data_IF_194624469489
#
_entry.id   IF_194624469489
#
_cell.length_a   1.000
_cell.length_b   1.000
_cell.length_c   1.000
_cell.angle_alpha   90.00
_cell.angle_beta   90.00
_cell.angle_gamma   90.00
#
_symmetry.space_group_name_H-M   'P 1'
#
loop_
_entity.id
_entity.type
_entity.pdbx_description
1 polymer ?
#
# COMPACT_ATOMS: atom_id res chain seq x y z
N UNK A 1 -21.52 -5.83 30.22
CA UNK A 1 -20.83 -4.91 29.33
C UNK A 1 -21.98 -3.77 28.24
N UNK A 2 -21.70 -2.47 27.94
CA UNK A 2 -22.25 -2.35 26.90
C UNK A 2 -21.64 -2.40 25.49
N UNK A 3 -22.25 -2.98 24.73
CA UNK A 3 -21.75 -2.85 23.29
C UNK A 3 -21.18 -1.86 22.39
N UNK A 4 -20.15 -1.96 22.38
CA UNK A 4 -19.36 -1.20 21.67
C UNK A 4 -19.94 -0.05 20.71
N UNK A 5 -19.58 1.22 20.95
CA UNK A 5 -20.15 2.28 19.69
C UNK A 5 -19.83 2.08 18.02
N UNK A 6 -20.56 1.93 17.30
CA UNK A 6 -20.04 2.35 16.15
C UNK A 6 -19.58 3.51 15.20
N UNK A 7 -18.93 3.61 14.11
CA UNK A 7 -18.29 4.66 14.14
C UNK A 7 -19.21 4.75 13.03
N UNK A 8 -19.05 6.49 12.82
CA UNK A 8 -19.61 6.99 11.66
C UNK A 8 -18.58 7.20 10.27
N UNK A 9 -18.92 7.46 9.24
CA UNK A 9 -18.10 7.68 7.98
C UNK A 9 -17.11 8.69 7.88
N UNK A 10 -17.48 9.44 9.10
CA UNK A 10 -16.83 10.79 9.05
C UNK A 10 -15.42 10.36 9.80
N UNK A 11 -16.07 9.74 11.21
CA UNK A 11 -14.81 9.35 11.92
C UNK A 11 -13.67 8.42 11.35
N UNK A 12 -14.03 7.58 10.39
CA UNK A 12 -13.33 6.67 10.05
C UNK A 12 -12.36 7.44 8.89
N UNK A 13 -13.33 7.85 8.36
CA UNK A 13 -12.44 9.09 7.45
C UNK A 13 -11.31 10.39 7.97
N UNK A 14 -11.61 10.59 9.11
CA UNK A 14 -10.78 11.36 9.46
C UNK A 14 -9.21 10.37 10.22
N UNK A 15 -9.44 9.14 11.40
CA UNK A 15 -8.98 8.89 11.45
C UNK A 15 -8.06 8.34 10.39
N UNK A 16 -8.53 7.44 9.07
CA UNK A 16 -7.50 7.24 7.90
C UNK A 16 -6.55 8.35 7.51
N UNK A 17 -6.99 9.42 7.87
CA UNK A 17 -6.15 10.85 7.62
C UNK A 17 -5.34 11.07 8.17
N UNK A 18 -5.23 10.58 9.64
CA UNK A 18 -4.08 10.59 10.49
C UNK A 18 -2.88 9.84 9.97
N UNK A 19 -2.98 8.43 9.00
CA UNK A 19 -1.74 7.93 8.66
C UNK A 19 -1.47 8.53 7.20
N UNK A 20 -2.48 9.02 6.44
CA UNK A 20 -2.46 8.95 5.09
C UNK A 20 -3.28 10.65 4.93
N UNK A 21 -2.03 11.70 5.20
CA UNK A 21 -2.48 12.89 5.18
C UNK A 21 -3.12 13.27 3.38
N UNK A 22 -4.08 13.59 3.28
CA UNK A 22 -4.36 14.45 1.72
C UNK A 22 -2.67 15.30 0.96
N UNK A 23 -3.25 14.57 -0.37
CA UNK A 23 -1.90 15.82 -1.10
C UNK A 23 -2.63 15.85 -1.95
N UNK A 24 -2.21 17.19 -2.67
CA UNK A 24 -2.85 17.97 -4.02
C UNK A 24 -2.63 16.59 -5.36
N UNK A 25 -2.11 15.85 -5.14
CA UNK A 25 -1.29 15.03 -6.81
C UNK A 25 -1.87 13.78 -6.23
N UNK A 26 -2.96 13.78 -5.13
CA UNK A 26 -3.20 12.13 -4.54
C UNK A 26 -4.79 12.16 -5.96
N UNK A 27 -5.35 10.45 -5.41
CA UNK A 27 -6.56 9.86 -5.79
C UNK A 27 -7.42 10.67 -5.27
N UNK A 28 -8.66 11.25 -5.22
CA UNK A 28 -9.74 11.81 -4.91
C UNK A 28 -10.09 10.73 -3.66
N UNK A 29 -9.65 11.50 -2.48
CA UNK A 29 -9.98 10.76 -0.85
C UNK A 29 -11.26 9.88 -0.59
N UNK A 30 -12.47 10.85 -1.01
CA UNK A 30 -13.68 10.23 -0.93
C UNK A 30 -13.86 9.72 -2.64
N UNK A 31 -13.66 8.93 -2.75
CA UNK A 31 -13.73 7.81 -4.38
C UNK A 31 -14.81 8.16 -4.73
N UNK A 32 -15.95 7.07 -4.19
CA UNK A 32 -17.07 7.18 -4.10
C UNK A 32 -17.94 7.57 -3.10
N UNK A 33 -19.12 8.40 -3.31
CA UNK A 33 -19.69 8.58 -1.99
C UNK A 33 -20.90 8.62 -2.23
N UNK A 34 -21.74 8.25 -0.93
CA UNK A 34 -23.76 7.78 -1.72
C UNK A 34 -24.18 8.86 -2.36
N UNK A 35 -25.26 8.14 -2.99
CA UNK A 35 -25.95 9.27 -3.92
C UNK A 35 -27.16 9.13 -3.05
N UNK A 36 -27.81 9.37 -1.92
CA UNK A 36 -28.96 9.78 -1.00
C UNK A 36 -28.34 11.18 -0.59
N UNK A 37 -29.40 12.03 -1.50
CA UNK A 37 -29.58 13.65 -0.93
C UNK A 37 -29.64 13.84 0.62
N UNK A 38 -29.79 12.98 1.51
CA UNK A 38 -29.97 12.58 2.97
C UNK A 38 -28.79 12.08 3.56
N UNK A 39 -27.66 11.87 2.57
CA UNK A 39 -26.34 11.44 2.83
C UNK A 39 -25.96 12.67 3.92
N UNK A 40 -24.98 12.48 5.30
CA UNK A 40 -24.76 12.42 5.92
C UNK A 40 -23.30 11.86 7.08
N UNK A 41 -22.22 12.49 6.46
CA UNK A 41 -20.99 11.56 7.04
C UNK A 41 -20.71 11.64 8.64
N UNK A 42 -21.18 12.40 8.97
CA UNK A 42 -21.09 12.50 10.85
C UNK A 42 -22.49 11.94 11.12
N UNK A 43 -23.29 11.20 10.82
CA UNK A 43 -24.68 10.62 11.42
C UNK A 43 -25.11 8.91 10.78
N UNK A 44 -24.09 8.76 9.47
CA UNK A 44 -24.07 7.74 8.58
C UNK A 44 -22.53 6.53 9.44
N UNK A 45 -23.73 5.79 9.91
CA UNK A 45 -22.98 4.52 10.90
C UNK A 45 -22.32 3.49 10.24
N UNK A 46 -20.84 2.84 10.04
CA UNK A 46 -19.96 2.19 9.90
C UNK A 46 -20.26 0.57 10.61
N UNK A 47 -21.08 -0.32 9.82
CA UNK A 47 -20.81 -1.54 10.64
C UNK A 47 -19.79 -2.59 10.09
N UNK A 48 -19.59 -2.28 8.74
CA UNK A 48 -18.24 -2.76 8.19
C UNK A 48 -17.22 -2.29 7.53
N UNK A 49 -15.56 -2.35 7.84
CA UNK A 49 -14.38 -1.86 7.04
C UNK A 49 -14.03 -2.58 5.96
N UNK A 50 -13.92 -2.47 4.97
CA UNK A 50 -13.40 -3.38 3.45
C UNK A 50 -11.95 -2.88 3.61
N UNK A 51 -10.94 -3.15 3.49
CA UNK A 51 -9.87 -3.16 3.02
C UNK A 51 -9.31 -3.79 2.05
N UNK A 52 -8.66 -2.79 0.77
CA UNK A 52 -7.85 -3.77 -0.72
C UNK A 52 -7.21 -2.73 -0.99
N UNK A 53 -6.06 -3.18 -1.57
CA UNK A 53 -5.44 -2.63 -2.64
C UNK A 53 -6.15 -2.24 -4.04
N UNK A 54 -7.01 -2.89 -4.51
CA UNK A 54 -7.67 -2.93 -5.85
C UNK A 54 -9.47 -3.74 -5.45
N UNK A 55 -10.01 -2.96 -6.45
CA UNK A 55 -11.35 -3.56 -6.87
C UNK A 55 -11.54 -4.54 -7.07
N UNK A 56 -11.11 -6.10 -6.25
CA UNK A 56 -10.90 -7.22 -7.02
C UNK A 56 -12.35 -7.98 -6.73
N UNK A 57 -13.25 -9.34 -7.17
CA UNK A 57 -14.08 -9.75 -6.92
C UNK A 57 -14.58 -10.19 -5.31
N UNK A 58 -13.40 -9.96 -4.74
CA UNK A 58 -13.74 -10.56 -3.48
C UNK A 58 -14.21 -9.37 -2.77
N UNK A 59 -13.67 -8.14 -2.97
CA UNK A 59 -13.69 -6.52 -2.61
C UNK A 59 -15.40 -6.62 -3.05
N UNK A 60 -16.07 -6.98 -4.04
CA UNK A 60 -17.04 -6.96 -4.54
C UNK A 60 -17.82 -7.51 -4.18
N UNK A 61 -18.12 -8.78 -3.39
CA UNK A 61 -18.91 -9.41 -2.87
C UNK A 61 -18.76 -8.98 -1.47
N UNK A 62 -18.04 -8.09 -0.63
CA UNK A 62 -18.29 -7.47 0.43
C UNK A 62 -19.17 -6.16 0.45
N UNK A 63 -19.09 -5.28 -0.90
CA UNK A 63 -19.27 -4.01 -1.11
C UNK A 63 -20.25 -3.58 -1.92
N UNK A 64 -20.71 -4.46 -3.30
CA UNK A 64 -21.93 -4.90 -3.92
C UNK A 64 -22.45 -5.04 -3.59
N UNK A 65 -23.42 -5.36 -4.74
CA UNK A 65 -25.24 -6.16 -4.41
C UNK A 65 -25.03 -7.58 -4.58
N UNK A 66 -25.75 -7.83 -3.79
CA UNK A 66 -25.61 -9.14 -3.97
C UNK A 66 -26.03 -9.73 -5.37
N UNK A 67 -24.86 -11.12 -5.73
CA UNK A 67 -25.33 -11.49 -6.79
C UNK A 67 -27.12 -12.11 -6.98
N UNK A 68 -27.72 -11.89 -7.46
CA UNK A 68 -29.26 -12.75 -7.87
C UNK A 68 -28.74 -14.34 -8.73
N UNK A 69 -29.06 -14.91 -7.51
CA UNK A 69 -29.15 -16.73 -7.64
C UNK A 69 -30.00 -16.88 -8.83
N UNK A 70 -30.62 -15.96 -9.26
CA UNK A 70 -31.62 -16.01 -10.14
C UNK A 70 -31.73 -16.86 -11.17
N UNK A 71 -30.33 -16.76 -11.87
CA UNK A 71 -29.77 -16.72 -13.10
C UNK A 71 -28.56 -18.18 -12.85
N UNK A 72 -29.57 -19.08 -11.22
CA UNK A 72 -28.72 -20.07 -11.41
C UNK A 72 -30.14 -21.09 -11.35
N UNK A 73 -30.56 -21.59 -11.97
CA UNK A 73 -32.19 -22.16 -11.98
C UNK A 73 -32.32 -22.64 -10.59
N UNK A 74 -33.25 -22.44 -9.83
CA UNK A 74 -33.43 -22.91 -8.91
C UNK A 74 -35.18 -22.27 -8.50
N UNK A 75 -36.13 -23.01 -9.10
CA UNK A 75 -37.90 -23.00 -8.13
C UNK A 75 -38.25 -23.33 -7.18
N UNK A 76 -37.38 -22.27 -6.25
CA UNK A 76 -38.65 -22.32 -4.76
C UNK A 76 -38.95 -20.98 -4.24
N UNK A 77 -40.23 -20.92 -4.18
CA UNK A 77 -41.37 -20.31 -4.20
C UNK A 77 -41.12 -19.66 -2.16
N UNK A 78 -40.11 -19.71 -1.77
CA UNK A 78 -40.30 -19.25 0.26
C UNK A 78 -39.66 -17.81 -0.59
N UNK A 79 -40.00 -17.19 0.44
CA UNK A 79 -39.69 -15.66 0.44
C UNK A 79 -38.33 -15.49 1.38
N UNK A 80 -37.16 -15.69 0.50
CA UNK A 80 -35.84 -15.69 0.98
C UNK A 80 -35.74 -14.30 1.94
N UNK A 81 -35.51 -14.08 2.91
CA UNK A 81 -35.19 -13.51 4.16
C UNK A 81 -33.83 -13.33 4.25
N UNK A 82 -33.26 -12.45 3.19
CA UNK A 82 -31.71 -11.93 3.12
C UNK A 82 -31.46 -11.07 4.33
N UNK A 83 -30.32 -11.17 5.45
CA UNK A 83 -30.27 -10.68 6.10
C UNK A 83 -29.68 -8.91 5.60
N UNK A 84 -30.26 -7.90 6.55
CA UNK A 84 -30.00 -6.86 5.84
C UNK A 84 -27.92 -6.74 5.64
N UNK A 85 -27.37 -6.46 4.62
CA UNK A 85 -26.03 -6.39 4.29
C UNK A 85 -25.76 -4.88 5.23
N UNK A 86 -24.21 -5.52 5.72
CA UNK A 86 -24.06 -4.43 6.74
C UNK A 86 -23.52 -2.79 6.12
N UNK A 87 -24.07 -1.53 6.95
CA UNK A 87 -23.42 -0.53 6.28
C UNK A 87 -21.84 -0.42 6.16
N UNK A 88 -21.40 -0.48 4.81
CA UNK A 88 -20.35 -0.72 4.74
C UNK A 88 -18.91 0.64 4.10
N UNK A 89 -18.22 1.29 4.72
CA UNK A 89 -16.88 1.94 4.34
C UNK A 89 -15.59 0.96 3.98
N UNK A 90 -15.06 1.18 2.41
CA UNK A 90 -14.40 0.65 2.19
C UNK A 90 -13.18 1.83 1.80
N UNK A 91 -11.82 1.11 1.88
CA UNK A 91 -10.67 2.01 1.16
C UNK A 91 -10.20 0.78 0.42
N UNK A 92 -9.66 1.85 -0.99
CA UNK A 92 -8.50 1.31 -1.89
C UNK A 92 -7.25 1.97 -1.89
N UNK A 93 -6.36 1.30 -2.12
CA UNK A 93 -5.37 1.56 -2.09
C UNK A 93 -5.19 2.55 -3.87
N UNK A 94 -5.65 1.28 -4.63
CA UNK A 94 -5.99 1.79 -5.94
C UNK A 94 -6.83 1.94 -6.77
N UNK A 95 -7.96 2.60 -6.96
CA UNK A 95 -9.27 2.65 -6.77
C UNK A 95 -9.72 2.42 -8.43
N UNK A 96 -8.80 2.56 -9.23
CA UNK A 96 -8.48 3.06 -10.68
C UNK A 96 -9.75 2.14 -11.66
N UNK A 97 -10.14 0.84 -10.75
CA UNK A 97 -10.87 0.36 -12.01
C UNK A 97 -12.42 -0.43 -11.45
N UNK A 98 -12.73 0.24 -10.40
CA UNK A 98 -13.81 0.10 -9.58
C UNK A 98 -14.75 0.86 -10.66
N UNK A 99 -15.97 0.16 -10.91
CA UNK A 99 -16.93 -0.10 -11.34
C UNK A 99 -17.99 0.67 -10.24
N UNK A 100 -18.00 2.10 -10.52
CA UNK A 100 -19.08 2.59 -9.07
C UNK A 100 -20.49 1.83 -9.44
N UNK A 101 -21.01 1.43 -10.52
CA UNK A 101 -22.08 1.34 -10.47
C UNK A 101 -22.43 -0.23 -9.62
N UNK A 102 -21.58 -0.85 -9.89
CA UNK A 102 -21.80 -2.49 -8.70
C UNK A 102 -21.35 -2.11 -7.31
N UNK A 103 -21.26 -0.64 -7.01
CA UNK A 103 -21.08 -0.53 -5.45
C UNK A 103 -22.90 0.19 -4.94
N UNK A 104 -22.78 -0.81 -3.61
CA UNK A 104 -23.98 -0.78 -3.28
C UNK A 104 -24.60 0.65 -2.62
N UNK A 105 -25.51 0.59 -2.94
CA UNK A 105 -26.17 2.12 -2.29
C UNK A 105 -25.51 2.23 -1.16
N UNK A 106 -25.19 3.29 -0.55
CA UNK A 106 -24.85 3.73 0.81
C UNK A 106 -23.33 3.45 1.17
N UNK A 107 -22.73 2.85 0.38
CA UNK A 107 -20.98 2.38 0.61
C UNK A 107 -20.27 3.58 0.42
N UNK A 108 -19.52 4.19 1.46
CA UNK A 108 -17.97 5.43 1.21
C UNK A 108 -17.49 4.60 0.60
N UNK A 109 -16.43 4.53 -0.23
CA UNK A 109 -15.32 4.70 -0.59
C UNK A 109 -14.89 5.87 -0.55
N UNK A 110 -13.19 5.51 0.20
CA UNK A 110 -11.96 5.73 0.57
C UNK A 110 -11.09 5.86 -0.17
N UNK A 111 -10.19 6.73 -0.48
CA UNK A 111 -8.55 5.80 -1.56
C UNK A 111 -7.83 6.96 -1.05
N UNK A 112 -6.36 5.88 -1.10
CA UNK A 112 -5.15 7.01 -1.23
C UNK A 112 -3.92 6.22 -1.67
N UNK A 113 -3.33 6.79 -3.04
CA UNK A 113 -2.54 6.03 -3.59
C UNK A 113 -1.25 6.95 -2.98
N UNK A 114 -1.22 8.01 -3.50
CA UNK A 114 0.60 8.61 -3.50
C UNK A 114 0.73 8.82 -1.73
N UNK A 115 0.06 9.17 -1.17
CA UNK A 115 0.27 9.49 0.46
C UNK A 115 0.62 7.56 0.95
N UNK A 116 -0.34 6.52 0.61
CA UNK A 116 -0.18 5.33 1.01
C UNK A 116 1.15 4.56 0.63
N UNK A 117 1.97 5.04 -0.92
CA UNK A 117 3.00 4.30 -1.22
C UNK A 117 4.38 5.20 -0.24
N UNK A 118 3.73 6.59 -0.10
CA UNK A 118 4.83 7.12 0.82
C UNK A 118 4.88 6.12 2.36
N UNK A 119 3.95 6.18 2.76
CA UNK A 119 4.10 6.30 4.19
C UNK A 119 3.56 4.97 5.05
N UNK A 120 2.90 4.05 3.90
CA UNK A 120 2.82 2.67 4.40
C UNK A 120 3.40 1.85 3.56
N UNK A 121 4.22 1.76 2.74
CA UNK A 121 4.63 0.69 2.12
C UNK A 121 5.78 0.72 2.50
N UNK A 122 6.99 0.47 1.53
CA UNK A 122 8.68 0.39 1.76
C UNK A 122 8.60 2.20 1.35
N UNK A 123 8.60 2.77 1.73
CA UNK A 123 8.77 4.33 1.66
C UNK A 123 9.29 5.13 2.95
N UNK A 124 8.75 6.07 3.23
CA UNK A 124 9.02 6.89 4.39
C UNK A 124 7.99 6.66 5.49
N UNK A 125 8.12 5.45 5.65
CA UNK A 125 7.75 4.42 6.86
C UNK A 125 8.22 4.18 8.44
N UNK A 126 8.28 4.96 9.05
CA UNK A 126 8.54 5.31 10.04
C UNK A 126 8.06 4.15 11.58
N UNK A 127 6.81 3.51 11.36
CA UNK A 127 6.27 1.98 12.06
C UNK A 127 7.14 0.79 11.38
N UNK A 128 7.57 1.32 10.21
CA UNK A 128 8.68 -0.61 9.61
C UNK A 128 9.87 0.02 9.94
N UNK A 129 10.05 0.84 9.86
CA UNK A 129 11.39 1.38 10.61
C UNK A 129 11.77 1.03 11.95
N UNK A 130 10.56 1.62 13.04
CA UNK A 130 10.68 1.11 14.16
C UNK A 130 10.92 -0.53 14.40
N UNK A 131 9.86 -1.30 13.98
CA UNK A 131 10.20 -2.76 13.70
C UNK A 131 11.21 -3.76 13.25
N UNK A 132 12.00 -2.47 12.51
CA UNK A 132 13.22 -3.09 11.65
C UNK A 132 14.29 -3.00 12.70
N UNK A 133 13.79 -1.95 14.23
CA UNK A 133 14.84 -1.53 15.04
C UNK A 133 15.66 -0.35 14.63
N UNK A 134 15.38 0.54 13.74
CA UNK A 134 15.65 1.62 13.30
C UNK A 134 15.50 2.57 14.47
N UNK A 135 16.84 3.72 14.88
CA UNK A 135 16.32 4.44 15.80
C UNK A 135 15.79 5.90 14.97
N UNK A 136 14.48 5.79 15.16
CA UNK A 136 13.47 6.44 14.02
C UNK A 136 13.36 7.70 14.78
N UNK A 137 13.70 8.48 15.76
CA UNK A 137 14.12 9.67 16.31
C UNK A 137 15.44 10.90 15.25
N UNK A 138 16.48 9.68 14.32
CA UNK A 138 17.61 9.95 14.43
C UNK A 138 17.25 9.50 12.42
N UNK A 139 16.67 9.28 11.88
CA UNK A 139 16.26 8.80 10.98
C UNK A 139 15.73 10.11 9.67
N UNK A 140 17.20 9.72 8.78
CA UNK A 140 16.32 10.86 7.29
C UNK A 140 15.14 10.72 6.35
N UNK A 141 14.65 11.43 5.82
CA UNK A 141 13.63 11.09 4.88
C UNK A 141 14.37 11.56 3.90
N UNK A 142 14.63 10.49 2.97
CA UNK A 142 15.09 10.95 1.31
C UNK A 142 13.74 10.87 0.35
N UNK A 143 14.15 12.08 -0.40
CA UNK A 143 12.67 13.06 -0.90
C UNK A 143 13.24 13.03 -2.13
N UNK A 144 12.67 13.93 -2.84
CA UNK A 144 12.81 14.22 -4.44
C UNK A 144 12.47 12.97 -5.62
N UNK A 145 11.72 12.47 -6.43
CA UNK A 145 11.82 12.15 -7.01
C UNK A 145 10.53 12.24 -8.32
N UNK A 146 10.83 12.26 -9.55
CA UNK A 146 10.74 12.30 -11.28
C UNK A 146 10.44 13.63 -11.32
N UNK A 147 10.98 14.71 -10.60
CA UNK A 147 10.51 16.44 -10.59
C UNK A 147 9.60 16.27 -9.65
N UNK A 148 9.36 15.75 -8.76
CA UNK A 148 8.53 16.41 -7.61
C UNK A 148 9.63 16.30 -6.42
N UNK A 149 10.43 17.95 -5.69
CA UNK A 149 11.36 17.53 -4.79
C UNK A 149 10.60 17.22 -3.56
N UNK A 150 9.44 17.39 -3.20
CA UNK A 150 8.64 16.77 -2.05
C UNK A 150 8.25 15.46 -2.30
N UNK A 151 8.58 14.29 -2.85
CA UNK A 151 7.88 13.32 -2.16
C UNK A 151 8.73 12.89 -1.78
N UNK A 152 8.28 12.09 -0.69
CA UNK A 152 9.24 11.10 0.34
C UNK A 152 9.40 9.67 -0.54
N UNK A 153 9.92 9.44 -0.72
CA UNK A 153 10.89 8.05 -1.47
C UNK A 153 11.24 6.51 -0.28
N UNK A 154 11.88 7.36 0.80
CA UNK A 154 12.07 6.54 1.97
C UNK A 154 12.58 6.97 3.04
N UNK A 155 13.57 5.85 3.93
CA UNK A 155 13.41 6.43 5.37
C UNK A 155 15.14 5.65 5.35
N UNK A 156 15.84 6.48 5.84
CA UNK A 156 16.96 5.86 6.20
C UNK A 156 17.90 5.86 8.01
N UNK A 157 18.39 4.87 8.40
CA UNK A 157 18.68 4.87 9.24
C UNK A 157 19.78 4.14 10.36
N UNK A 158 19.65 4.19 11.53
CA UNK A 158 20.81 3.63 12.34
C UNK A 158 20.22 2.23 12.62
N UNK A 159 20.85 1.09 12.64
CA UNK A 159 20.10 -0.05 13.42
C UNK A 159 21.22 -0.84 13.89
N UNK A 160 22.47 -0.94 13.65
CA UNK A 160 23.41 -2.14 14.27
C UNK A 160 23.06 -3.52 14.21
N UNK A 161 23.40 -3.95 13.31
CA UNK A 161 22.27 -5.58 13.44
C UNK A 161 23.20 -6.75 13.02
N UNK A 162 22.93 -7.65 12.61
CA UNK A 162 23.75 -8.91 11.45
C UNK A 162 22.68 -8.85 10.50
N UNK A 163 22.90 -8.85 9.43
CA UNK A 163 22.40 -9.14 7.90
C UNK A 163 21.65 -9.91 7.87
N UNK A 164 21.78 -11.46 8.62
CA UNK A 164 20.22 -12.21 8.96
C UNK A 164 19.36 -11.88 9.81
N UNK A 165 19.88 -11.33 10.97
CA UNK A 165 18.48 -10.98 12.24
C UNK A 165 17.87 -9.59 11.21
N UNK A 166 18.17 -8.91 10.39
CA UNK A 166 17.58 -7.96 9.71
C UNK A 166 16.62 -8.78 8.20
N UNK A 167 16.91 -9.83 8.00
CA UNK A 167 16.23 -10.46 6.74
C UNK A 167 15.38 -11.28 7.55
N UNK A 168 15.52 -11.84 9.06
CA UNK A 168 14.68 -12.01 9.26
C UNK A 168 13.11 -11.58 9.73
N UNK A 169 13.36 -10.50 10.38
CA UNK A 169 12.11 -9.33 10.64
C UNK A 169 11.91 -8.98 9.75
N UNK A 170 12.90 -8.97 8.51
CA UNK A 170 11.80 -8.53 7.20
C UNK A 170 11.11 -9.53 6.35
N UNK A 171 11.33 -10.89 6.85
CA UNK A 171 10.36 -12.22 6.58
C UNK A 171 9.29 -12.16 7.46
N UNK A 172 9.52 -12.05 8.69
CA UNK A 172 8.54 -11.32 9.85
C UNK A 172 7.19 -10.56 9.61
N UNK A 173 7.35 -9.17 8.87
CA UNK A 173 6.69 -8.37 8.32
C UNK A 173 6.14 -8.56 7.22
N UNK A 174 6.86 -9.19 6.37
CA UNK A 174 6.19 -9.16 4.75
C UNK A 174 5.99 -10.51 4.59
N UNK A 175 6.05 -11.61 5.15
CA UNK A 175 5.97 -13.07 4.83
C UNK A 175 6.86 -14.00 3.52
N UNK A 176 7.75 -13.25 2.75
CA UNK A 176 8.48 -12.89 2.14
C UNK A 176 8.97 -12.22 1.73
N UNK A 177 10.67 -12.60 1.73
CA UNK A 177 11.64 -11.43 1.29
C UNK A 177 12.72 -12.53 0.07
N UNK A 178 13.61 -11.67 -0.74
CA UNK A 178 14.35 -12.41 -1.16
C UNK A 178 15.24 -11.34 -0.72
N UNK A 179 16.42 -12.18 -0.90
CA UNK A 179 18.22 -11.33 -0.89
C UNK A 179 18.45 -11.14 -1.90
N UNK A 180 18.49 -10.78 -2.95
CA UNK A 180 18.35 -9.79 -4.07
C UNK A 180 20.25 -10.11 -4.28
N UNK A 181 21.19 -9.60 -3.73
CA UNK A 181 22.24 -9.80 -3.50
C UNK A 181 22.86 -9.22 -2.22
N UNK A 182 23.85 -10.17 -1.40
CA UNK A 182 25.09 -9.78 -0.31
C UNK A 182 26.03 -9.00 -0.33
N UNK A 183 25.93 -7.80 0.23
CA UNK A 183 27.23 -7.02 0.06
C UNK A 183 28.45 -7.45 0.14
N UNK A 184 29.51 -6.27 0.78
CA UNK A 184 30.76 -6.49 1.71
C UNK A 184 30.81 -7.14 3.02
N UNK A 185 30.11 -7.10 3.84
CA UNK A 185 29.53 -6.78 4.97
C UNK A 185 28.54 -7.93 5.54
N UNK A 186 29.06 -8.79 6.72
CA UNK A 186 27.59 -9.49 7.46
C UNK A 186 26.89 -8.27 8.70
N UNK A 187 27.52 -7.20 8.75
CA UNK A 187 26.94 -6.08 9.90
C UNK A 187 26.55 -5.16 9.03
N UNK A 188 25.01 -4.75 9.24
CA UNK A 188 24.16 -3.94 8.97
C UNK A 188 24.20 -2.92 10.03
N UNK A 189 24.95 -1.46 9.78
CA UNK A 189 24.73 -0.76 10.25
C UNK A 189 23.72 0.34 10.12
N UNK A 190 23.21 0.26 8.95
CA UNK A 190 22.45 1.42 8.33
C UNK A 190 21.18 0.13 7.24
N UNK A 191 19.73 0.96 7.99
CA UNK A 191 18.43 0.40 6.84
C UNK A 191 18.33 1.28 5.93
N UNK A 192 18.39 1.54 4.49
CA UNK A 192 17.74 2.45 4.07
C UNK A 192 16.54 1.62 3.45
N UNK A 193 15.02 1.84 3.93
CA UNK A 193 13.71 1.66 3.22
C UNK A 193 13.12 2.46 2.36
N UNK A 194 13.33 1.76 0.80
CA UNK A 194 12.58 2.61 -0.52
C UNK A 194 11.73 2.63 -1.54
N UNK A 195 11.15 3.10 -1.66
CA UNK A 195 9.88 2.49 -2.82
C UNK A 195 10.55 2.82 -4.08
N UNK A 196 11.76 3.75 -3.93
CA UNK A 196 12.68 4.17 -5.54
C UNK A 196 13.90 3.13 -5.25
N UNK A 197 14.56 2.66 -6.81
CA UNK A 197 15.53 1.97 -7.07
C UNK A 197 16.22 1.94 -7.99
N UNK A 198 17.13 3.12 -8.28
CA UNK A 198 17.89 3.56 -9.57
C UNK A 198 18.80 4.14 -8.88
N UNK A 199 20.17 4.39 -10.13
CA UNK A 199 21.38 4.43 -9.68
C UNK A 199 21.65 5.83 -8.54
N UNK A 200 20.38 6.59 -9.36
CA UNK A 200 20.61 7.88 -8.44
C UNK A 200 20.10 8.39 -6.75
N UNK A 201 19.25 7.11 -6.53
CA UNK A 201 18.66 7.15 -5.59
C UNK A 201 19.91 6.29 -4.69
N UNK A 202 20.41 4.71 -5.14
CA UNK A 202 21.41 3.83 -4.48
C UNK A 202 22.59 4.96 -4.16
N UNK A 203 23.16 6.03 -4.94
CA UNK A 203 24.11 7.21 -4.65
C UNK A 203 23.83 8.13 -3.64
N UNK A 204 22.51 8.22 -3.47
CA UNK A 204 21.76 9.75 -2.63
C UNK A 204 21.60 8.71 -1.14
N UNK A 205 21.22 7.99 -0.97
CA UNK A 205 21.42 7.12 0.01
C UNK A 205 22.72 6.59 0.71
N UNK A 206 23.48 6.83 0.35
CA UNK A 206 25.33 6.20 0.40
C UNK A 206 25.11 7.69 0.92
N UNK A 207 25.63 8.97 0.12
CA UNK A 207 25.64 10.03 0.66
C UNK A 207 24.96 10.75 1.63
N UNK A 208 23.69 10.69 1.78
CA UNK A 208 23.24 11.26 3.07
C UNK A 208 23.45 10.29 4.21
N UNK A 209 24.16 9.22 4.24
CA UNK A 209 24.69 8.27 5.21
C UNK A 209 26.32 8.69 5.50
N UNK A 210 27.03 8.97 4.57
CA UNK A 210 28.18 9.61 4.69
C UNK A 210 28.09 11.66 5.70
N UNK A 211 27.05 12.36 5.02
CA UNK A 211 26.90 13.42 5.60
C UNK A 211 26.67 13.52 6.97
N UNK A 212 25.74 12.24 7.42
CA UNK A 212 25.32 11.79 8.83
C UNK A 212 26.56 11.51 9.87
N UNK A 213 27.55 11.08 9.14
CA UNK A 213 28.84 10.47 9.91
C UNK A 213 28.85 8.98 9.85
N UNK A 214 27.52 8.39 9.17
CA UNK A 214 26.97 7.23 9.57
C UNK A 214 28.09 5.59 8.90
N UNK A 215 28.36 5.99 7.69
CA UNK A 215 29.77 6.22 6.94
C UNK A 215 31.09 6.56 6.76
N UNK A 216 31.92 6.26 6.65
CA UNK A 216 32.98 7.29 6.93
C UNK A 216 33.39 7.69 5.41
N UNK A 217 33.79 8.85 5.36
CA UNK A 217 34.36 9.18 3.49
C UNK A 217 35.90 8.24 3.18
N UNK A 218 35.50 7.51 2.02
CA UNK A 218 36.37 6.71 1.23
C UNK A 218 35.79 5.15 1.36
N UNK A 219 34.95 4.85 2.86
CA UNK A 219 34.22 3.65 3.18
C UNK A 219 33.39 3.07 1.86
N UNK A 220 33.08 2.34 1.58
CA UNK A 220 31.62 1.56 0.99
C UNK A 220 30.69 1.71 1.40
N UNK A 221 29.74 1.20 0.80
CA UNK A 221 28.12 0.98 1.11
C UNK A 221 28.06 0.28 1.92
N UNK A 222 29.40 -1.11 2.15
CA UNK A 222 29.01 -2.67 2.97
C UNK A 222 28.54 -2.52 4.06
N UNK A 223 27.87 -1.54 4.58
CA UNK A 223 27.38 -1.64 5.83
C UNK A 223 25.92 -1.39 5.94
N UNK A 224 25.47 -1.13 4.63
CA UNK A 224 24.24 -0.69 4.25
C UNK A 224 23.48 -1.57 3.67
N UNK A 225 22.03 -2.00 4.17
CA UNK A 225 21.48 -2.61 3.79
C UNK A 225 20.00 -2.09 2.67
N UNK A 226 20.05 -1.99 1.62
CA UNK A 226 18.41 -1.51 0.73
C UNK A 226 17.53 -1.92 0.66
N UNK A 227 16.40 -1.64 1.08
CA UNK A 227 14.89 -2.69 1.34
C UNK A 227 14.11 -2.07 0.28
N UNK A 228 14.18 -2.78 -0.21
CA UNK A 228 13.13 -2.11 -1.34
C UNK A 228 11.77 -3.24 -2.07
N UNK A 229 11.09 -2.67 -3.00
CA UNK A 229 9.42 -3.61 -3.39
C UNK A 229 10.00 -4.62 -4.91
N UNK A 230 11.14 -4.10 -5.52
CA UNK A 230 11.14 -4.81 -6.68
C UNK A 230 12.93 -4.22 -6.90
N UNK A 231 13.94 -5.20 -7.55
CA UNK A 231 14.98 -5.09 -8.15
C UNK A 231 14.67 -4.46 -9.03
N UNK A 232 15.64 -3.82 -9.77
CA UNK A 232 15.95 -2.80 -10.91
C UNK A 232 17.51 -2.89 -11.19
N UNK A 233 17.45 -2.85 -12.69
CA UNK A 233 19.15 -3.14 -13.25
C UNK A 233 19.79 -2.20 -12.51
N UNK A 234 19.75 -0.76 -12.90
CA UNK A 234 20.49 0.32 -12.55
C UNK A 234 20.61 -0.17 -11.13
N UNK A 235 19.60 0.02 -10.07
CA UNK A 235 19.97 0.54 -8.92
C UNK A 235 21.00 -1.06 -8.56
N UNK A 236 20.80 -2.26 -9.11
CA UNK A 236 21.15 -3.59 -8.63
C UNK A 236 23.13 -3.36 -8.71
N UNK A 237 23.55 -3.04 -10.28
CA UNK A 237 24.74 -2.68 -10.97
C UNK A 237 25.16 -1.07 -9.68
N UNK A 238 24.47 -0.10 -9.23
CA UNK A 238 25.16 0.65 -8.22
C UNK A 238 25.49 -0.15 -7.20
N UNK A 239 24.03 -0.31 -6.62
CA UNK A 239 24.34 -0.94 -5.30
C UNK A 239 25.39 -2.44 -5.39
N UNK A 240 26.00 -2.95 -6.00
CA UNK A 240 27.15 -4.25 -6.35
C UNK A 240 28.14 -3.30 -6.32
N UNK A 241 28.39 -2.06 -7.04
CA UNK A 241 29.41 -1.52 -7.18
C UNK A 241 30.03 -0.61 -5.95
N UNK A 242 28.58 -0.57 -5.14
CA UNK A 242 29.34 -0.24 -3.51
C UNK A 242 29.22 -0.86 -2.66
N UNK A 243 29.17 -2.38 -2.90
CA UNK A 243 29.36 -3.38 -1.72
C UNK A 243 28.24 -3.58 -0.77
N UNK A 244 26.95 -2.71 -0.95
CA UNK A 244 25.89 -2.43 -0.24
C UNK A 244 24.79 -4.14 -0.68
N UNK A 245 24.16 -4.40 0.50
CA UNK A 245 23.22 -5.86 0.41
C UNK A 245 22.00 -5.00 0.36
N UNK A 246 21.63 -6.00 -0.88
CA UNK A 246 19.78 -5.57 -1.13
C UNK A 246 18.78 -6.82 -1.11
N UNK A 247 17.57 -6.31 -0.67
CA UNK A 247 16.57 -7.18 -0.29
C UNK A 247 15.42 -6.50 -0.73
N UNK A 248 14.76 -7.76 -1.34
CA UNK A 248 13.52 -7.34 -2.08
C UNK A 248 12.36 -7.85 -1.33
N UNK A 249 11.45 -7.01 -1.04
CA UNK A 249 9.90 -7.78 -0.59
C UNK A 249 8.61 -7.85 -1.44
N UNK A 250 8.75 -7.62 -2.89
CA UNK A 250 8.17 -7.54 -3.67
C UNK A 250 7.34 -6.33 -3.85
N UNK A 251 6.29 -5.67 -4.68
CA UNK A 251 5.97 -4.36 -4.95
C UNK A 251 4.29 -5.17 -4.03
N UNK A 252 3.52 -5.99 -4.34
CA UNK A 252 2.25 -6.01 -3.76
C UNK A 252 2.36 -6.68 -2.43
N UNK A 253 3.56 -7.11 -2.06
CA UNK A 253 3.94 -7.55 -0.07
C UNK A 253 4.17 -6.27 0.62
N UNK A 254 4.85 -5.16 -0.35
CA UNK A 254 4.63 -3.72 0.33
C UNK A 254 3.44 -3.46 0.46
N UNK A 255 2.51 -3.64 -0.47
CA UNK A 255 0.63 -2.40 -0.51
C UNK A 255 0.30 -3.42 0.44
N UNK A 256 0.51 -4.90 0.35
CA UNK A 256 -0.52 -6.03 1.13
C UNK A 256 -0.28 -5.59 2.95
N UNK A 257 1.25 -5.26 3.30
CA UNK A 257 1.62 -4.69 4.42
C UNK A 257 1.27 -3.38 4.86
N UNK A 258 0.77 -2.59 3.87
CA UNK A 258 -0.13 -1.20 4.61
C UNK A 258 -1.49 -1.38 5.05
N UNK A 259 -2.03 -2.51 3.68
CA UNK A 259 -3.37 -2.57 4.10
C UNK A 259 -3.48 -3.46 5.75
N UNK A 260 -2.64 -4.41 5.68
CA UNK A 260 -2.68 -4.94 7.21
C UNK A 260 -2.61 -4.02 8.48
N UNK A 261 -1.60 -3.19 7.73
CA UNK A 261 -1.29 -1.78 9.53
C UNK A 261 -2.55 -1.59 9.68
N UNK A 262 -3.01 -0.90 8.42
CA UNK A 262 -4.01 0.24 8.49
C UNK A 262 -5.37 -0.97 8.98
N UNK A 263 -5.68 -1.84 9.07
CA UNK A 263 -6.62 -3.21 9.11
C UNK A 263 -6.51 -3.29 10.86
N UNK A 264 -5.20 -3.53 11.05
CA UNK A 264 -4.83 -3.59 12.55
C UNK A 264 -5.19 -2.40 13.48
N UNK A 265 -4.65 -0.98 13.28
CA UNK A 265 -5.08 0.32 13.72
C UNK A 265 -6.63 0.52 13.72
N UNK A 266 -7.40 0.32 12.71
CA UNK A 266 -8.82 0.08 12.53
C UNK A 266 -9.08 -0.75 13.78
N UNK A 267 -9.46 -1.40 13.83
CA UNK A 267 -9.56 -2.47 14.52
C UNK A 267 -9.56 -2.62 16.51
N UNK A 268 -8.04 -1.88 16.64
CA UNK A 268 -7.98 -0.63 17.60
C UNK A 268 -8.95 0.18 18.06
N UNK A 269 -9.19 1.33 16.99
CA UNK A 269 -9.43 2.30 17.13
C UNK A 269 -11.32 2.37 17.04
N UNK A 270 -11.69 1.18 16.34
CA UNK A 270 -13.19 0.76 16.41
C UNK A 270 -13.90 -0.60 16.09
N UNK A 271 -13.66 -1.20 17.97
CA UNK A 271 -14.13 -2.10 17.96
C UNK A 271 -15.03 -2.85 17.93
N UNK A 272 -16.28 -1.75 17.54
CA UNK A 272 -17.73 -1.38 17.09
C UNK A 272 -18.42 -1.90 15.46
N UNK A 273 -16.87 -2.19 14.79
CA UNK A 273 -17.09 -2.16 13.16
C UNK A 273 -16.34 -3.78 12.82
N UNK A 274 -16.47 -4.27 12.10
CA UNK A 274 -16.07 -5.48 11.24
C UNK A 274 -15.07 -4.99 10.81
N UNK A 275 -13.83 -5.28 10.59
CA UNK A 275 -12.32 -5.02 9.87
C UNK A 275 -12.60 -6.23 8.94
N UNK A 276 -12.83 -5.99 7.26
CA UNK A 276 -12.19 -7.44 6.91
C UNK A 276 -11.34 -6.85 5.67
N UNK A 277 -10.22 -7.80 5.59
CA UNK A 277 -9.24 -7.43 4.65
C UNK A 277 -9.19 -8.14 3.69
N UNK A 278 -8.67 -7.45 1.86
CA UNK A 278 -8.94 -8.65 0.74
C UNK A 278 -7.95 -8.34 0.27
N UNK A 279 -6.76 -9.54 0.19
CA UNK A 279 -6.15 -9.88 -0.63
C UNK A 279 -5.69 -10.56 -1.55
N UNK A 280 -6.33 -10.33 -3.05
CA UNK A 280 -6.82 -11.07 -3.90
C UNK A 280 -5.68 -10.19 -5.03
N UNK A 281 -5.21 -11.21 -6.10
CA UNK A 281 -3.97 -10.23 -7.29
C UNK A 281 -5.40 -9.74 -8.15
N UNK A 282 -4.72 -8.98 -8.81
CA UNK A 282 -5.41 -8.38 -10.26
C UNK A 282 -5.76 -8.99 -10.95
N UNK A 283 -6.86 -9.11 -12.00
CA UNK A 283 -6.64 -9.72 -12.88
C UNK A 283 -6.66 -8.93 -13.86
N UNK A 284 -5.34 -9.36 -14.83
CA UNK A 284 -4.93 -8.46 -15.92
C UNK A 284 -5.78 -8.42 -16.79
N UNK A 285 -6.43 -6.81 -17.06
CA UNK A 285 -6.96 -6.72 -18.09
C UNK A 285 -6.53 -7.11 -19.43
N UNK A 286 -6.63 -7.91 -20.38
CA UNK A 286 -5.91 -8.17 -21.66
C UNK A 286 -6.66 -7.18 -22.18
N UNK A 287 -6.15 -5.82 -22.57
CA UNK A 287 -6.52 -5.15 -23.85
C UNK A 287 -5.69 -5.40 -25.57
N UNK A 288 -7.05 -6.09 -25.82
CA UNK A 288 -7.05 -5.90 -26.70
C UNK A 288 -6.40 -4.80 -27.82
N UNK A 289 -5.74 -5.44 -28.61
CA UNK A 289 -4.64 -4.05 -29.09
C UNK A 289 -5.47 -3.81 -30.63
N UNK A 290 -6.15 -3.04 -30.79
CA UNK A 290 -7.27 -2.95 -31.80
C UNK A 290 -6.11 -2.49 -32.88
N UNK A 291 -5.79 -3.45 -33.61
CA UNK A 291 -5.56 -3.55 -35.12
C UNK A 291 -6.07 -2.64 -35.84
N UNK A 292 -5.53 -1.70 -36.56
CA UNK A 292 -5.63 -0.42 -37.02
C UNK A 292 -6.33 -0.91 -38.55
N UNK A 293 -7.19 -0.97 -38.79
CA UNK A 293 -7.69 -1.55 -40.37
C UNK A 293 -7.07 -0.63 -41.41
N UNK A 294 -6.21 -1.01 -42.51
CA UNK A 294 -5.81 -0.64 -43.56
C UNK A 294 -7.11 -0.48 -44.49
N UNK A 295 -7.08 0.90 -44.63
CA UNK A 295 -8.31 1.40 -45.83
C UNK A 295 -7.28 0.84 -47.04
N UNK A 296 -7.99 -0.74 -47.36
CA UNK A 296 -7.78 -0.87 -49.17
C UNK A 296 -8.24 0.18 -50.13
N UNK A 297 -6.91 1.35 -50.39
CA UNK A 297 -7.47 2.08 -51.58
C UNK A 297 -7.59 1.16 -52.82
N UNK A 298 -8.40 1.33 -53.21
CA UNK A 298 -8.79 0.43 -54.59
C UNK A 298 -8.18 1.37 -55.91
N UNK A 299 -7.86 0.37 -56.41
CA UNK A 299 -7.02 1.18 -57.62
C UNK A 299 -7.83 1.50 -58.74
N UNK A 300 -7.83 2.92 -59.22
CA UNK A 300 -7.82 3.74 -60.46
C UNK A 300 -7.71 2.89 -62.20
#
# INVERSE_FOLDING_TARGET
MSRPKKPTHAAVTQFVETFLPPKENDVQRLYHTPRNPRYDPETAVVEQIVLSVTPTPGVYSLIGYPLDESTIGATTLLPRIYPRPPRTLCFLHRPFQLDRRSVRKGTLVLSSHTSFDEVLTVGWNTVLAERLGMATADCLCVQGYKGDPERKIGIIGWASKSLDAVLSQVQDEFGASELAYEGSSDEIRIIAIMNAFNEDEVHRVLAMAQERGWIMEGEDGGHLLYLTGQPRVSGMEAAKALGMSVACVGHRQGEDWGIRFLGQELRKAFPGARVEEVYEEEIPVVREKKVPVTQDTAPQ
#
